data_IF_302262452993
#
_entry.id   IF_302262452993
#
_cell.length_a   1.000
_cell.length_b   1.000
_cell.length_c   1.000
_cell.angle_alpha   90.00
_cell.angle_beta   90.00
_cell.angle_gamma   90.00
#
_symmetry.space_group_name_H-M   'P 1'
#
loop_
_entity.id
_entity.type
_entity.pdbx_description
1 polymer ?
#
# COMPACT_ATOMS: atom_id res chain seq x y z
N UNK A 1 -15.93 2.61 38.22
CA UNK A 1 -16.69 2.50 37.08
C UNK A 1 -15.73 2.61 35.89
N UNK A 2 -15.24 1.37 35.41
CA UNK A 2 -14.86 1.05 34.47
C UNK A 2 -14.61 1.86 33.02
N UNK A 3 -13.48 2.30 33.12
CA UNK A 3 -13.43 3.87 31.70
C UNK A 3 -14.23 2.54 30.18
N UNK A 4 -14.85 3.08 29.47
CA UNK A 4 -15.36 2.32 27.86
C UNK A 4 -14.25 2.54 27.50
N UNK A 5 -13.39 1.49 26.80
CA UNK A 5 -12.53 1.47 25.94
C UNK A 5 -12.57 2.62 24.66
N UNK A 6 -11.68 3.26 24.03
CA UNK A 6 -11.39 3.97 23.47
C UNK A 6 -11.77 2.61 21.87
N UNK A 7 -13.36 2.84 21.28
CA UNK A 7 -13.33 2.20 19.96
C UNK A 7 -11.99 2.32 18.76
N UNK A 8 -11.30 3.18 18.67
CA UNK A 8 -10.75 3.56 17.91
C UNK A 8 -9.25 2.74 18.22
N UNK A 9 -9.01 2.62 19.71
CA UNK A 9 -7.92 1.85 20.07
C UNK A 9 -8.52 0.14 19.48
N UNK A 10 -9.32 -0.39 19.87
CA UNK A 10 -9.70 -1.39 19.95
C UNK A 10 -9.89 -2.11 18.39
N UNK A 11 -9.99 -1.25 17.13
CA UNK A 11 -9.95 -1.47 16.04
C UNK A 11 -8.04 -1.78 15.60
N UNK A 12 -7.76 -0.68 16.06
CA UNK A 12 -6.16 -0.62 15.80
C UNK A 12 -5.45 -1.82 16.61
N UNK A 13 -5.89 -2.37 17.77
CA UNK A 13 -5.34 -3.58 18.55
C UNK A 13 -5.68 -5.34 17.51
N UNK A 14 -6.85 -4.72 17.42
CA UNK A 14 -7.57 -5.88 16.33
C UNK A 14 -6.73 -5.93 14.98
N UNK A 15 -6.56 -5.07 14.17
CA UNK A 15 -5.49 -5.30 12.96
C UNK A 15 -4.36 -5.66 13.30
N UNK A 16 -3.71 -4.87 14.06
CA UNK A 16 -1.87 -5.75 14.69
C UNK A 16 -2.31 -7.17 15.26
N UNK A 17 -2.64 -7.49 15.75
CA UNK A 17 -3.47 -9.21 16.44
C UNK A 17 -3.72 -9.61 14.82
N UNK A 18 -4.35 -9.22 13.99
CA UNK A 18 -4.43 -10.31 12.48
C UNK A 18 -3.22 -9.79 11.80
N UNK A 19 -2.55 -8.76 11.89
CA UNK A 19 -1.61 -9.35 10.76
C UNK A 19 -0.25 -9.91 11.44
N UNK A 20 0.02 -10.14 12.92
CA UNK A 20 0.67 -10.88 13.78
C UNK A 20 0.25 -12.93 13.48
N UNK A 21 -0.93 -12.77 13.29
CA UNK A 21 -1.38 -14.30 12.51
C UNK A 21 -1.16 -14.17 11.08
N UNK A 22 -1.45 -13.69 10.49
CA UNK A 22 -1.09 -13.88 9.40
C UNK A 22 0.43 -13.89 8.72
N UNK A 23 1.38 -13.34 9.81
CA UNK A 23 2.88 -13.28 9.64
C UNK A 23 2.93 -14.62 10.32
N UNK A 24 2.60 -14.99 11.27
CA UNK A 24 2.68 -16.89 11.63
C UNK A 24 2.15 -17.68 10.68
N UNK A 25 1.56 -17.48 10.11
CA UNK A 25 1.23 -18.64 8.72
C UNK A 25 2.33 -18.91 7.68
N UNK A 26 3.07 -17.67 7.50
CA UNK A 26 3.86 -17.19 6.75
C UNK A 26 5.21 -17.76 7.51
N UNK A 27 5.52 -18.49 8.92
CA UNK A 27 6.93 -18.23 9.59
C UNK A 27 7.60 -16.99 9.10
N UNK A 28 6.79 -16.13 9.68
CA UNK A 28 7.68 -14.48 9.77
C UNK A 28 7.44 -14.52 11.17
N UNK A 29 8.06 -13.91 11.75
CA UNK A 29 8.27 -13.59 12.97
C UNK A 29 7.87 -12.36 13.62
N UNK A 30 8.73 -11.28 12.78
CA UNK A 30 8.53 -9.79 13.15
C UNK A 30 8.26 -8.93 12.21
N UNK A 31 8.17 -8.02 11.58
CA UNK A 31 8.65 -7.21 10.40
C UNK A 31 7.19 -7.40 8.71
N UNK A 32 7.97 -6.76 7.79
CA UNK A 32 6.98 -7.32 6.61
C UNK A 32 6.14 -5.98 6.74
N UNK A 33 5.77 -5.32 7.55
CA UNK A 33 4.87 -4.18 7.44
C UNK A 33 5.27 -2.67 8.35
N UNK A 34 4.68 -1.97 7.80
CA UNK A 34 4.91 -0.52 8.68
C UNK A 34 3.54 0.11 8.30
N UNK A 35 3.82 1.59 9.15
CA UNK A 35 2.44 2.97 8.84
C UNK A 35 1.28 2.21 9.60
N UNK A 36 0.21 3.09 9.08
CA UNK A 36 -1.13 3.29 9.80
C UNK A 36 -2.13 1.96 9.70
N UNK A 37 -2.14 1.06 10.37
CA UNK A 37 -2.73 -0.53 9.81
C UNK A 37 -4.43 0.06 10.15
N UNK A 38 -4.65 1.36 9.88
CA UNK A 38 -6.23 1.78 9.80
C UNK A 38 -6.54 2.53 8.73
N UNK A 39 -5.12 2.79 7.88
CA UNK A 39 -5.32 3.79 6.85
C UNK A 39 -6.03 3.29 5.39
N UNK A 40 -6.59 4.33 5.08
CA UNK A 40 -7.08 3.54 3.92
C UNK A 40 -6.66 3.35 2.33
N UNK A 41 -5.28 3.46 2.89
CA UNK A 41 -3.86 2.97 1.36
C UNK A 41 -2.86 2.21 2.04
N UNK A 42 -3.09 0.57 0.95
CA UNK A 42 -2.23 0.22 1.43
C UNK A 42 -0.94 -0.14 0.28
N UNK A 43 0.07 0.20 0.45
CA UNK A 43 1.36 0.30 -0.56
C UNK A 43 2.09 -0.90 -0.48
N UNK A 44 1.97 -1.99 -1.68
CA UNK A 44 2.52 -3.39 -1.26
C UNK A 44 3.89 -3.20 -2.50
N UNK A 45 5.00 -3.88 -1.95
CA UNK A 45 6.20 -3.67 -2.81
C UNK A 45 6.45 -5.39 -2.43
N UNK A 46 7.12 -5.97 -3.14
CA UNK A 46 8.20 -7.21 -3.58
C UNK A 46 8.76 -7.83 -2.30
N UNK A 47 9.32 -6.78 -2.19
CA UNK A 47 10.57 -7.40 -1.21
C UNK A 47 11.05 -5.86 -0.17
N UNK A 48 11.30 -6.61 1.17
CA UNK A 48 12.02 -5.85 2.30
C UNK A 48 13.66 -5.19 1.52
N UNK A 49 13.26 -3.78 2.26
CA UNK A 49 14.71 -3.33 1.86
C UNK A 49 15.60 -4.31 2.83
N UNK A 50 16.70 -3.96 2.33
CA UNK A 50 17.97 -4.61 2.96
C UNK A 50 18.33 -4.09 4.27
N UNK A 51 18.99 -4.84 5.54
CA UNK A 51 18.48 -4.43 7.03
C UNK A 51 20.03 -3.60 7.16
N UNK A 52 20.86 -3.30 5.80
CA UNK A 52 22.02 -2.78 6.16
C UNK A 52 22.24 -0.79 6.01
N UNK A 53 20.61 -0.49 5.76
CA UNK A 53 20.24 0.28 5.61
C UNK A 53 19.32 0.86 6.91
N UNK A 54 19.79 1.80 7.89
CA UNK A 54 19.12 1.66 9.32
C UNK A 54 17.72 2.32 8.95
N UNK A 55 17.41 1.90 7.76
CA UNK A 55 15.62 2.47 8.13
C UNK A 55 14.83 1.36 8.49
N UNK A 56 13.78 1.95 9.17
CA UNK A 56 12.85 1.49 10.48
C UNK A 56 11.67 1.11 9.10
N UNK A 57 11.87 1.49 8.12
CA UNK A 57 10.71 1.74 7.03
C UNK A 57 10.48 0.22 6.00
N UNK A 58 8.86 -0.05 5.55
CA UNK A 58 8.91 -1.19 4.02
C UNK A 58 9.22 -0.47 3.29
N UNK A 59 9.84 0.90 2.76
CA UNK A 59 10.32 1.70 1.87
C UNK A 59 11.20 2.63 2.16
N UNK A 60 12.00 2.91 1.11
CA UNK A 60 13.72 3.25 1.53
C UNK A 60 13.24 4.66 1.29
N UNK A 61 13.65 5.42 2.45
CA UNK A 61 13.27 6.87 2.65
C UNK A 61 12.87 8.00 1.32
N UNK A 62 13.76 7.74 0.28
CA UNK A 62 13.28 8.12 -0.71
C UNK A 62 12.16 8.52 -1.48
N UNK A 63 12.11 6.79 -1.64
CA UNK A 63 10.83 6.10 -2.18
C UNK A 63 9.42 6.67 -1.30
N UNK A 64 9.69 6.41 -0.11
CA UNK A 64 8.50 6.83 0.89
C UNK A 64 7.73 8.23 0.80
N UNK A 65 9.11 8.92 0.53
CA UNK A 65 8.63 10.70 0.58
C UNK A 65 8.37 11.01 -0.75
N UNK A 66 8.63 10.32 -1.93
CA UNK A 66 7.80 10.20 -3.03
C UNK A 66 6.21 9.84 -2.89
N UNK A 67 6.06 8.61 -2.25
CA UNK A 67 4.91 7.94 -2.46
C UNK A 67 4.03 8.49 -1.65
N UNK A 68 4.35 9.31 -0.58
CA UNK A 68 3.58 10.63 0.27
C UNK A 68 3.61 11.26 -0.59
N UNK A 69 4.35 12.19 -0.97
CA UNK A 69 3.80 13.53 -2.13
C UNK A 69 3.07 12.74 -2.88
N UNK A 70 2.82 11.78 -3.69
CA UNK A 70 1.78 11.49 -4.95
C UNK A 70 0.51 10.80 -4.05
N UNK A 71 0.27 10.31 -3.29
CA UNK A 71 -0.57 10.00 -2.81
C UNK A 71 -1.55 11.28 -1.65
N UNK A 72 -0.61 12.29 -1.31
CA UNK A 72 -0.99 13.65 -0.97
C UNK A 72 -1.70 14.43 -1.47
N UNK A 73 -1.19 14.41 -3.25
CA UNK A 73 -1.48 14.78 -4.57
C UNK A 73 -3.16 14.03 -5.00
N UNK A 74 -3.06 12.82 -4.70
CA UNK A 74 -4.40 12.65 -4.87
C UNK A 74 -5.68 12.48 -3.90
N UNK A 75 -5.26 13.26 -3.05
CA UNK A 75 -5.78 13.77 -1.34
C UNK A 75 -5.96 12.73 -0.42
N UNK A 76 -5.31 11.84 -0.05
CA UNK A 76 -5.20 11.16 1.00
C UNK A 76 -4.02 11.68 2.02
N UNK A 77 -4.77 11.66 3.44
CA UNK A 77 -3.94 12.25 4.48
C UNK A 77 -2.62 11.97 4.61
N UNK A 78 -1.89 12.17 5.06
CA UNK A 78 -0.31 12.42 5.04
C UNK A 78 0.02 10.98 6.16
N UNK A 79 0.71 10.32 6.31
CA UNK A 79 0.73 8.93 6.85
C UNK A 79 -0.13 8.04 7.42
N UNK A 80 -1.68 8.63 6.30
CA UNK A 80 -2.75 7.12 6.31
C UNK A 80 -2.06 6.30 5.83
N UNK A 81 -0.86 5.82 4.89
CA UNK A 81 -0.57 4.77 4.21
C UNK A 81 -0.18 3.57 5.02
N UNK A 82 -1.00 2.53 5.04
CA UNK A 82 -0.19 1.33 5.28
C UNK A 82 0.81 0.77 4.33
N UNK A 83 2.25 0.32 4.98
CA UNK A 83 2.96 -0.36 3.94
C UNK A 83 3.42 -1.65 4.22
N UNK A 84 3.77 -2.54 3.17
CA UNK A 84 3.91 -3.96 3.23
C UNK A 84 4.38 -4.51 2.18
N UNK A 85 5.49 -5.52 2.39
CA UNK A 85 6.22 -6.29 1.69
C UNK A 85 5.31 -7.59 1.42
N UNK A 86 5.32 -7.98 0.12
CA UNK A 86 4.79 -9.03 -0.45
C UNK A 86 5.72 -10.27 -0.15
N UNK A 87 6.82 -10.24 0.02
CA UNK A 87 7.83 -11.43 0.08
C UNK A 87 8.97 -10.84 1.36
N UNK A 88 7.89 -10.98 2.99
CA UNK A 88 9.23 -10.49 3.60
C UNK A 88 10.34 -11.90 3.85
N UNK A 89 11.70 -11.68 4.28
CA UNK A 89 13.01 -12.00 3.68
C UNK A 89 12.45 -13.66 4.80
N UNK A 90 11.69 -13.93 5.42
CA UNK A 90 11.54 -15.30 6.19
C UNK A 90 10.59 -15.82 5.57
N UNK A 91 9.54 -15.71 4.83
CA UNK A 91 7.84 -15.92 4.30
C UNK A 91 8.65 -16.97 3.67
N UNK A 92 7.46 -18.63 4.11
CA UNK A 92 7.77 -19.70 3.85
C UNK A 92 7.31 -19.31 1.91
N UNK A 93 7.54 -19.55 0.67
CA UNK A 93 7.24 -19.03 -0.88
C UNK A 93 5.81 -19.91 -0.61
N UNK A 94 5.19 -20.69 -0.18
CA UNK A 94 3.91 -20.97 -0.34
C UNK A 94 2.32 -20.34 0.39
N UNK A 95 3.20 -19.98 1.22
CA UNK A 95 1.93 -19.02 2.52
C UNK A 95 2.30 -17.74 2.00
N UNK A 96 3.03 -16.97 1.15
CA UNK A 96 3.14 -15.32 0.66
C UNK A 96 1.90 -14.91 0.02
N UNK A 97 1.20 -15.86 -0.62
CA UNK A 97 -0.08 -14.81 -0.74
C UNK A 97 -0.90 -15.30 -0.18
N UNK A 98 -1.21 -16.40 0.64
CA UNK A 98 -2.34 -16.00 1.74
C UNK A 98 -2.10 -14.91 3.17
N UNK A 99 -0.71 -14.78 3.44
CA UNK A 99 -0.41 -14.07 4.29
C UNK A 99 -0.40 -12.74 3.65
N UNK A 100 -0.22 -12.54 2.34
CA UNK A 100 -0.72 -11.03 1.79
C UNK A 100 -2.40 -10.99 1.60
N UNK A 101 -2.76 -11.57 1.58
CA UNK A 101 -4.57 -11.58 1.62
C UNK A 101 -4.87 -11.01 2.94
N UNK A 102 -4.21 -12.23 3.81
CA UNK A 102 -5.07 -11.66 5.14
C UNK A 102 -5.07 -10.54 5.95
N UNK A 103 -3.45 -10.08 5.44
CA UNK A 103 -2.36 -8.91 6.31
C UNK A 103 -3.33 -7.65 5.52
N UNK A 104 -3.98 -7.33 3.97
CA UNK A 104 -4.62 -6.80 3.60
C UNK A 104 -5.99 -6.34 3.91
N UNK A 105 -6.44 -8.14 4.08
CA UNK A 105 -7.90 -7.47 4.92
C UNK A 105 -7.98 -7.32 6.26
N UNK A 106 -6.81 -7.52 7.32
CA UNK A 106 -7.34 -6.97 8.61
C UNK A 106 -6.95 -5.60 8.57
N UNK A 107 -6.29 -4.85 7.51
CA UNK A 107 -6.05 -3.61 7.72
C UNK A 107 -7.56 -2.78 6.85
N UNK A 108 -7.94 -3.60 6.28
CA UNK A 108 -9.18 -3.11 5.44
C UNK A 108 -9.18 -1.73 4.70
N UNK A 109 -8.07 -1.54 4.19
CA UNK A 109 -7.92 -0.18 3.14
C UNK A 109 -8.39 -0.47 1.91
N UNK A 110 -9.13 0.42 1.91
CA UNK A 110 -10.33 0.35 0.30
C UNK A 110 -9.33 0.83 -0.71
N UNK A 111 -8.38 1.03 -1.10
CA UNK A 111 -7.14 1.29 -1.81
C UNK A 111 -5.84 0.32 -1.67
N UNK A 112 -5.76 -0.55 -2.50
CA UNK A 112 -4.38 -1.46 -3.00
C UNK A 112 -3.46 -1.32 -3.79
N UNK A 113 -2.44 -0.53 -3.67
CA UNK A 113 -1.37 -0.10 -4.92
C UNK A 113 -0.05 -0.97 -4.57
N UNK A 114 0.61 -1.92 -5.55
CA UNK A 114 1.46 -2.65 -5.69
C UNK A 114 2.28 -1.76 -6.80
N UNK A 115 3.31 -1.34 -5.98
CA UNK A 115 4.22 -0.62 -6.38
C UNK A 115 5.76 -0.88 -8.12
N UNK A 116 5.76 -2.06 -7.48
CA UNK A 116 6.70 -2.97 -8.57
C UNK A 116 5.93 -4.02 -9.06
N UNK A 117 6.63 -4.60 -10.14
CA UNK A 117 6.08 -5.99 -10.98
C UNK A 117 5.68 -6.98 -9.91
N UNK A 118 7.01 -7.09 -9.25
CA UNK A 118 6.93 -8.56 -8.15
C UNK A 118 5.84 -7.83 -7.07
N UNK A 119 5.58 -7.58 -6.97
CA UNK A 119 4.33 -6.74 -5.66
C UNK A 119 3.12 -6.65 -6.62
N UNK A 120 2.80 -6.87 -7.91
CA UNK A 120 1.93 -6.68 -8.91
C UNK A 120 1.55 -8.27 -9.14
N UNK A 121 2.24 -9.13 -9.23
CA UNK A 121 2.33 -10.23 -9.51
C UNK A 121 1.75 -11.38 -8.20
N UNK A 122 2.32 -10.45 -6.96
CA UNK A 122 2.16 -11.56 -5.97
C UNK A 122 0.54 -10.72 -5.27
N UNK A 123 0.16 -9.69 -5.88
CA UNK A 123 -0.90 -9.43 -5.05
C UNK A 123 -2.08 -9.62 -6.15
N UNK A 124 -2.06 -9.96 -7.40
CA UNK A 124 -2.92 -10.50 -8.26
C UNK A 124 -3.33 -12.36 -7.78
N UNK A 125 -1.82 -12.67 -7.46
CA UNK A 125 -2.45 -14.11 -6.88
C UNK A 125 -2.94 -14.53 -5.33
N UNK A 126 -2.68 -13.25 -4.62
CA UNK A 126 -3.60 -13.56 -3.30
C UNK A 126 -4.83 -12.58 -3.72
N UNK A 127 -5.13 -12.74 -4.57
CA UNK A 127 -6.57 -12.25 -4.58
C UNK A 127 -7.37 -13.06 -5.86
N UNK A 128 -6.76 -14.32 -6.75
CA UNK A 128 -6.78 -15.10 -7.38
C UNK A 128 -6.96 -14.48 -8.45
N UNK A 129 -6.28 -13.27 -8.93
CA UNK A 129 -6.78 -12.42 -10.68
C UNK A 129 -4.87 -12.93 -11.60
N UNK A 130 -5.47 -13.07 -12.74
CA UNK A 130 -4.51 -13.38 -14.06
C UNK A 130 -3.43 -12.39 -13.97
N UNK A 131 -3.46 -11.45 -13.38
CA UNK A 131 -2.20 -10.26 -13.49
C UNK A 131 -3.40 -9.06 -12.72
N UNK A 132 -2.30 -7.69 -12.99
CA UNK A 132 -2.50 -6.17 -12.20
C UNK A 132 -1.65 -5.38 -13.26
N UNK A 133 -2.30 -5.31 -14.62
CA UNK A 133 -1.50 -4.01 -15.27
C UNK A 133 -1.87 -3.03 -14.72
N UNK A 134 -0.31 -2.07 -15.38
CA UNK A 134 -0.33 -0.78 -14.45
C UNK A 134 -1.16 0.29 -15.05
N UNK A 135 -2.09 1.20 -14.31
CA UNK A 135 -3.16 1.69 -14.61
C UNK A 135 -4.47 1.03 -14.82
N UNK A 136 -4.81 -0.09 -14.91
CA UNK A 136 -5.87 -0.87 -15.26
C UNK A 136 -6.50 -1.49 -13.56
N UNK A 137 -7.35 -0.53 -12.83
CA UNK A 137 -7.76 -0.88 -11.34
C UNK A 137 -8.85 -2.22 -11.72
N UNK A 138 -8.66 -2.87 -10.52
CA UNK A 138 -9.86 -4.23 -10.61
C UNK A 138 -10.35 -4.42 -9.26
N UNK A 139 -11.22 -4.65 -8.96
CA UNK A 139 -12.25 -4.33 -7.93
C UNK A 139 -12.44 -5.83 -7.13
N UNK A 140 -11.84 -6.25 -6.27
CA UNK A 140 -12.06 -7.60 -5.64
C UNK A 140 -11.98 -7.16 -3.96
N UNK A 141 -12.96 -8.22 -3.30
CA UNK A 141 -13.36 -8.01 -1.74
C UNK A 141 -13.58 -6.94 -1.18
N UNK A 142 -14.11 -5.99 -1.75
CA UNK A 142 -14.92 -4.65 -1.65
C UNK A 142 -13.82 -3.50 -1.36
N UNK A 143 -12.53 -3.80 -2.30
CA UNK A 143 -10.84 -3.14 -2.67
C UNK A 143 -11.04 -2.77 -4.11
N UNK A 144 -9.93 -1.73 -3.89
CA UNK A 144 -9.85 -1.18 -5.55
C UNK A 144 -8.13 -1.79 -5.75
N UNK A 145 -8.10 -2.79 -6.43
CA UNK A 145 -6.49 -3.01 -6.65
C UNK A 145 -5.89 -2.48 -7.67
N UNK A 146 -4.61 -1.88 -7.60
CA UNK A 146 -3.91 -1.65 -8.94
C UNK A 146 -2.57 -1.75 -8.89
N UNK A 147 -1.59 -1.30 -10.06
CA UNK A 147 -0.15 -1.42 -10.05
C UNK A 147 0.00 0.03 -10.62
N UNK A 148 1.13 0.50 -10.31
CA UNK A 148 1.80 1.74 -10.59
C UNK A 148 2.74 1.54 -11.54
N UNK A 149 3.03 0.05 -11.66
CA UNK A 149 4.41 -0.06 -12.63
C UNK A 149 5.51 -0.19 -11.50
N UNK A 150 6.81 0.34 -12.17
CA UNK A 150 7.91 0.50 -11.26
C UNK A 150 8.39 1.59 -11.02
N UNK A 151 7.59 2.02 -9.82
CA UNK A 151 7.53 3.22 -9.07
C UNK A 151 8.57 3.81 -8.78
N UNK A 152 9.98 2.84 -7.96
CA UNK A 152 11.33 3.13 -7.97
C UNK A 152 11.74 3.57 -8.59
N UNK A 153 12.12 3.00 -10.16
CA UNK A 153 12.65 2.80 -11.11
C UNK A 153 12.26 4.58 -12.59
N UNK A 154 11.10 4.83 -11.66
CA UNK A 154 10.41 5.66 -12.49
C UNK A 154 11.04 7.24 -11.95
N UNK A 155 11.36 7.75 -10.65
CA UNK A 155 11.79 8.35 -10.21
C UNK A 155 13.19 8.95 -10.73
N UNK A 156 14.12 8.63 -11.80
CA UNK A 156 14.89 9.04 -12.41
C UNK A 156 14.90 9.11 -13.75
N UNK A 157 13.66 8.91 -14.37
CA UNK A 157 12.74 9.43 -15.79
C UNK A 157 11.64 9.65 -15.81
N UNK A 158 11.80 11.57 -16.50
CA UNK A 158 10.50 12.01 -16.17
C UNK A 158 9.30 11.68 -17.22
N UNK A 159 9.41 10.81 -18.22
CA UNK A 159 8.57 10.20 -19.20
C UNK A 159 7.98 8.71 -18.00
N UNK A 160 8.33 8.17 -17.49
CA UNK A 160 8.37 6.95 -16.66
C UNK A 160 7.28 7.43 -15.05
N UNK A 161 7.62 8.24 -14.97
CA UNK A 161 7.15 9.90 -13.67
C UNK A 161 5.49 9.52 -14.48
N UNK A 162 5.76 10.17 -15.09
CA UNK A 162 4.65 10.78 -16.10
C UNK A 162 2.97 9.39 -16.15
N UNK A 163 4.45 8.28 -16.44
CA UNK A 163 3.11 6.80 -16.62
C UNK A 163 2.76 6.42 -15.24
N UNK A 164 3.53 6.19 -14.04
CA UNK A 164 3.30 5.86 -12.95
C UNK A 164 2.10 6.92 -12.63
N UNK A 165 1.95 8.04 -12.93
CA UNK A 165 1.21 9.22 -12.14
C UNK A 165 -0.33 8.97 -12.68
N UNK A 166 0.32 8.65 -13.93
CA UNK A 166 -1.23 8.14 -14.65
C UNK A 166 -1.85 6.83 -13.80
N UNK A 167 -1.22 6.17 -14.07
CA UNK A 167 -1.47 4.95 -13.19
C UNK A 167 -2.20 4.85 -11.99
N UNK A 168 -1.21 6.02 -11.21
CA UNK A 168 -1.61 6.19 -9.88
C UNK A 168 -3.04 6.72 -9.91
N UNK A 169 -3.23 8.16 -10.48
CA UNK A 169 -4.65 8.78 -10.45
C UNK A 169 -5.50 7.77 -10.83
N UNK A 170 -5.81 6.95 -12.23
CA UNK A 170 -6.64 5.76 -12.40
C UNK A 170 -6.79 4.85 -11.36
N UNK A 171 -6.08 4.48 -10.84
CA UNK A 171 -6.46 3.49 -9.51
C UNK A 171 -7.49 4.55 -8.63
N UNK A 172 -6.82 5.62 -8.12
CA UNK A 172 -7.43 6.34 -7.01
C UNK A 172 -8.90 6.38 -7.52
N UNK A 173 -8.88 7.32 -8.63
CA UNK A 173 -10.11 7.42 -9.12
C UNK A 173 -11.42 6.34 -9.17
N UNK A 174 -11.01 5.56 -9.34
CA UNK A 174 -11.63 3.79 -9.24
C UNK A 174 -12.20 3.72 -7.69
N UNK A 175 -11.92 3.93 -6.79
CA UNK A 175 -11.94 3.96 -5.82
C UNK A 175 -12.25 5.39 -5.12
N UNK A 176 -12.91 6.01 -5.85
CA UNK A 176 -13.38 7.34 -5.29
C UNK A 176 -12.77 8.48 -5.01
N UNK A 177 -11.68 8.51 -5.15
CA UNK A 177 -10.66 10.01 -4.89
C UNK A 177 -10.15 10.63 -6.19
N UNK A 178 -10.28 11.84 -6.27
CA UNK A 178 -10.18 12.86 -7.24
C UNK A 178 -9.31 13.77 -6.86
N UNK A 179 -7.71 13.53 -8.12
CA UNK A 179 -6.99 15.04 -7.63
C UNK A 179 -7.75 16.25 -7.73
N UNK A 180 -7.07 16.50 -6.24
CA UNK A 180 -7.24 18.21 -6.10
C UNK A 180 -6.54 18.71 -7.38
N UNK A 181 -7.77 19.67 -8.40
CA UNK A 181 -7.46 20.31 -9.54
C UNK A 181 -7.06 21.63 -8.44
N UNK A 182 -5.57 21.97 -7.99
CA UNK A 182 -5.34 23.27 -7.62
C UNK A 182 -6.50 24.70 -8.32
N UNK A 183 -7.68 25.03 -7.84
CA UNK A 183 -7.78 26.11 -8.46
C UNK A 183 -7.04 26.95 -8.64
N UNK A 184 -6.90 27.72 -9.57
CA UNK A 184 -6.00 29.17 -9.68
C UNK A 184 -6.78 29.80 -8.84
N UNK A 185 -5.96 30.76 -7.90
CA UNK A 185 -6.31 31.63 -7.05
C UNK A 185 -6.83 32.79 -7.51
N UNK A 186 -7.69 33.11 -7.48
CA UNK A 186 -8.74 34.35 -8.32
C UNK A 186 -8.19 35.39 -8.50
N UNK A 187 -7.51 35.94 -9.78
CA UNK A 187 -6.94 37.26 -9.89
C UNK A 187 -8.43 38.23 -9.23
N UNK A 188 -8.19 38.61 -7.84
CA UNK A 188 -9.23 40.06 -7.82
C UNK A 188 -8.80 41.08 -8.42
N UNK A 189 -9.99 41.54 -9.44
CA UNK A 189 -9.73 42.65 -9.84
C UNK A 189 -10.07 43.69 -8.72
#
# INVERSE_FOLDING_TARGET
>A
MTAVPDPLALYEAKALAELADANALAGVAAGGWSGDPLGAVALVVGTEPSTDDDESGILPAGLQESAGKALGALGFEEGSAFEIASRPREAIPDARAARLRLALEAVDATLVLALDPLAADDLAAAFGLQGLEPGKPVRAAGRVLGSTGDFAASLGDVRAKGRVWAAMRSVAAAAGHRTQTKRPSGASR
#
